data_IF_064280609413
#
_entry.id   IF_064280609413
#
_cell.length_a   1.000
_cell.length_b   1.000
_cell.length_c   1.000
_cell.angle_alpha   90.00
_cell.angle_beta   90.00
_cell.angle_gamma   90.00
#
_symmetry.space_group_name_H-M   'P 1'
#
loop_
_entity.id
_entity.type
_entity.pdbx_description
1 polymer ?
#
# COMPACT_ATOMS: atom_id res chain seq x y z
N UNK A 1 -40.23 -4.89 71.08
CA UNK A 1 -41.85 -3.99 71.35
C UNK A 1 -41.67 -3.00 69.68
N UNK A 2 -42.07 -2.88 68.49
CA UNK A 2 -43.89 -3.63 68.51
C UNK A 2 -43.66 -4.03 67.09
N UNK A 3 -43.92 -4.89 65.78
CA UNK A 3 -44.94 -6.16 66.07
C UNK A 3 -46.29 -5.29 66.07
N UNK A 4 -46.65 -4.75 64.80
CA UNK A 4 -48.10 -4.95 64.75
C UNK A 4 -47.94 -4.96 62.94
N UNK A 5 -48.64 -6.23 62.80
CA UNK A 5 -49.38 -6.67 61.08
C UNK A 5 -50.84 -6.38 61.55
N UNK A 6 -51.83 -5.92 60.59
CA UNK A 6 -53.49 -5.95 60.41
C UNK A 6 -53.90 -4.85 59.39
N UNK A 7 -54.06 -5.93 58.02
CA UNK A 7 -55.43 -6.47 57.74
C UNK A 7 -56.45 -5.03 57.84
N UNK A 8 -57.25 -5.08 56.63
CA UNK A 8 -58.05 -6.55 56.45
C UNK A 8 -58.86 -5.43 55.04
N UNK A 9 -59.66 -5.99 54.04
CA UNK A 9 -60.87 -5.72 53.07
C UNK A 9 -60.64 -5.17 51.76
N UNK A 10 -61.27 -5.27 51.14
CA UNK A 10 -61.36 -6.40 50.09
C UNK A 10 -62.76 -5.72 49.10
N UNK A 11 -62.47 -6.56 47.40
CA UNK A 11 -63.65 -6.43 46.93
C UNK A 11 -63.31 -5.29 46.02
N UNK A 12 -62.91 -5.16 44.30
CA UNK A 12 -63.46 -5.54 43.12
C UNK A 12 -64.72 -4.10 42.60
N UNK A 13 -64.44 -3.70 41.56
CA UNK A 13 -64.57 -4.13 40.05
C UNK A 13 -64.25 -3.71 39.23
N UNK A 14 -63.49 -3.55 38.17
CA UNK A 14 -63.37 -3.25 36.83
C UNK A 14 -63.30 -1.90 36.33
N UNK A 15 -62.14 -1.37 35.63
CA UNK A 15 -62.15 -0.07 34.30
C UNK A 15 -60.64 -0.32 34.04
N UNK A 16 -60.24 -0.46 33.01
CA UNK A 16 -59.14 -0.74 31.76
C UNK A 16 -58.51 0.65 31.75
N UNK A 17 -57.40 0.55 31.33
CA UNK A 17 -56.30 0.92 30.23
C UNK A 17 -55.34 1.69 31.48
N UNK A 18 -53.99 1.14 31.96
CA UNK A 18 -52.46 1.58 32.31
C UNK A 18 -51.46 1.38 31.88
N UNK A 19 -50.95 1.98 30.52
CA UNK A 19 -49.60 1.01 29.99
C UNK A 19 -48.67 1.12 30.81
N UNK A 20 -47.83 -0.50 30.96
CA UNK A 20 -46.87 -0.85 31.39
C UNK A 20 -45.41 -0.20 30.41
N UNK A 21 -44.49 0.75 30.29
CA UNK A 21 -43.86 1.26 30.04
C UNK A 21 -42.65 0.56 30.56
N UNK A 22 -42.39 -0.84 30.29
CA UNK A 22 -41.08 -1.28 31.22
C UNK A 22 -39.84 -1.15 30.17
N UNK A 23 -38.92 -0.53 31.48
CA UNK A 23 -38.22 0.63 30.96
C UNK A 23 -37.08 -0.79 30.84
N UNK A 24 -36.45 -0.97 29.78
CA UNK A 24 -35.77 -2.52 29.03
C UNK A 24 -34.51 -1.32 28.74
N UNK A 25 -33.54 -1.78 29.79
CA UNK A 25 -32.02 -0.63 29.63
C UNK A 25 -31.56 -1.47 27.88
N UNK A 26 -31.24 -1.47 27.20
CA UNK A 26 -30.78 -2.06 26.15
C UNK A 26 -28.91 -1.62 26.23
N UNK A 27 -28.25 -2.60 27.36
CA UNK A 27 -27.06 -2.43 27.12
C UNK A 27 -26.35 -2.69 25.77
N UNK A 28 -26.12 -1.69 24.81
CA UNK A 28 -25.65 -2.02 23.35
C UNK A 28 -24.27 -2.72 24.00
N UNK A 29 -24.26 -3.87 23.92
CA UNK A 29 -22.44 -4.61 23.79
C UNK A 29 -21.78 -3.60 22.04
N UNK A 30 -20.28 -3.16 22.47
CA UNK A 30 -19.96 -2.67 20.96
C UNK A 30 -20.04 -4.28 20.12
N UNK A 31 -20.88 -3.99 19.08
CA UNK A 31 -20.76 -4.94 17.78
C UNK A 31 -19.07 -5.05 17.61
N UNK A 32 -18.68 -6.29 17.86
CA UNK A 32 -17.09 -6.51 16.86
C UNK A 32 -17.67 -6.29 15.47
N UNK A 33 -17.06 -5.47 14.69
CA UNK A 33 -17.48 -6.22 13.11
C UNK A 33 -16.88 -7.15 12.88
N UNK A 34 -16.74 -8.40 13.18
CA UNK A 34 -15.99 -9.45 12.45
C UNK A 34 -16.71 -9.87 11.17
N UNK A 35 -16.15 -10.16 10.18
CA UNK A 35 -15.66 -11.07 8.96
C UNK A 35 -16.35 -9.81 7.94
N UNK A 36 -16.15 -8.75 7.94
CA UNK A 36 -15.86 -7.89 6.32
C UNK A 36 -14.80 -7.98 5.69
N UNK A 37 -14.42 -9.00 4.74
CA UNK A 37 -13.01 -9.37 4.32
C UNK A 37 -13.14 -10.74 3.87
N UNK A 38 -13.56 -11.76 4.52
CA UNK A 38 -13.42 -13.06 4.49
C UNK A 38 -14.28 -13.87 3.32
N UNK A 39 -14.15 -14.67 2.37
CA UNK A 39 -14.51 -14.69 1.01
C UNK A 39 -14.03 -14.32 -0.35
N UNK A 40 -14.89 -14.78 -1.30
CA UNK A 40 -14.15 -14.39 -2.58
C UNK A 40 -14.00 -12.93 -2.70
N UNK A 41 -12.58 -12.12 -3.81
CA UNK A 41 -12.46 -11.03 -3.72
C UNK A 41 -13.13 -10.24 -5.32
N UNK A 42 -13.86 -9.65 -5.29
CA UNK A 42 -14.30 -9.28 -6.65
C UNK A 42 -13.72 -8.60 -7.24
N UNK A 43 -12.79 -7.61 -6.89
CA UNK A 43 -12.11 -6.91 -7.55
C UNK A 43 -10.34 -7.67 -7.72
N UNK A 44 -10.19 -8.64 -7.24
CA UNK A 44 -8.98 -9.18 -7.71
C UNK A 44 -9.35 -10.24 -8.82
N UNK A 45 -10.52 -10.70 -8.68
CA UNK A 45 -11.02 -11.81 -9.93
C UNK A 45 -11.34 -10.98 -10.93
N UNK A 46 -11.92 -9.72 -11.07
CA UNK A 46 -12.04 -9.10 -12.04
C UNK A 46 -10.31 -8.23 -12.73
N UNK A 47 -9.39 -8.17 -11.47
CA UNK A 47 -8.11 -7.99 -12.09
C UNK A 47 -7.22 -8.97 -12.68
N UNK A 48 -7.56 -9.99 -12.62
CA UNK A 48 -7.11 -11.28 -13.36
C UNK A 48 -7.43 -11.46 -14.53
N UNK A 49 -8.93 -11.38 -14.94
CA UNK A 49 -9.80 -11.58 -16.16
C UNK A 49 -8.83 -10.45 -17.07
N UNK A 50 -8.64 -9.13 -16.70
CA UNK A 50 -8.43 -8.10 -17.10
C UNK A 50 -7.13 -7.68 -17.50
N UNK A 51 -6.30 -7.99 -17.03
CA UNK A 51 -4.94 -7.80 -16.76
C UNK A 51 -3.63 -9.12 -16.66
N UNK A 52 -4.36 -10.15 -16.16
CA UNK A 52 -3.66 -11.53 -15.78
C UNK A 52 -3.63 -12.61 -17.05
N UNK A 53 -2.33 -12.82 -17.58
CA UNK A 53 -2.78 -14.20 -18.21
C UNK A 53 -2.67 -15.24 -18.12
N UNK A 54 -3.06 -16.34 -18.52
CA UNK A 54 -2.63 -17.77 -18.32
C UNK A 54 -1.53 -18.19 -17.60
N UNK A 55 -0.39 -17.74 -18.35
CA UNK A 55 0.98 -17.93 -18.18
C UNK A 55 1.64 -17.24 -16.61
N UNK A 56 0.67 -16.18 -16.22
CA UNK A 56 1.64 -15.66 -15.14
C UNK A 56 1.92 -14.13 -15.24
N UNK A 57 1.71 -13.62 -16.59
CA UNK A 57 2.22 -12.25 -16.59
C UNK A 57 1.16 -11.11 -16.53
N UNK A 58 1.36 -10.05 -16.20
CA UNK A 58 0.21 -8.82 -16.11
C UNK A 58 0.57 -7.86 -17.02
N UNK A 59 -0.49 -8.00 -17.74
CA UNK A 59 -0.03 -6.81 -18.77
C UNK A 59 -1.21 -6.07 -19.12
N UNK A 60 -0.22 -4.63 -18.77
CA UNK A 60 -0.86 -3.22 -19.15
C UNK A 60 -1.41 -3.33 -20.79
N UNK A 61 -2.93 -3.11 -21.15
CA UNK A 61 -2.71 -3.50 -22.48
C UNK A 61 -3.50 -2.16 -23.05
N UNK A 62 -3.21 -0.94 -21.93
CA UNK A 62 -2.93 0.17 -23.28
C UNK A 62 -1.83 0.96 -23.28
N UNK A 63 -0.89 0.31 -23.07
CA UNK A 63 0.42 0.74 -23.94
C UNK A 63 0.21 -0.64 -25.57
N UNK A 64 0.85 -0.09 -26.46
CA UNK A 64 0.86 -0.97 -27.73
C UNK A 64 2.20 -1.60 -27.38
N UNK A 65 2.76 -1.84 -26.68
CA UNK A 65 4.08 -2.92 -26.39
C UNK A 65 3.19 -4.14 -26.06
N UNK A 66 2.40 -3.85 -25.03
CA UNK A 66 1.68 -4.58 -24.02
C UNK A 66 2.13 -5.03 -22.99
N UNK A 67 3.36 -3.97 -22.59
CA UNK A 67 4.39 -4.42 -21.96
C UNK A 67 3.86 -5.04 -20.51
N UNK A 68 4.91 -5.44 -19.42
CA UNK A 68 4.66 -5.87 -18.35
C UNK A 68 5.71 -5.48 -17.41
N UNK A 69 5.53 -4.89 -16.12
CA UNK A 69 6.61 -4.10 -15.61
C UNK A 69 6.90 -5.33 -14.43
N UNK A 70 8.16 -5.43 -13.62
CA UNK A 70 8.42 -6.01 -12.79
C UNK A 70 7.23 -5.53 -11.43
N UNK A 71 6.97 -3.97 -11.37
CA UNK A 71 5.58 -3.49 -10.11
C UNK A 71 4.63 -4.82 -10.63
N UNK A 72 4.36 -4.77 -11.78
CA UNK A 72 2.79 -5.28 -11.95
C UNK A 72 2.86 -6.67 -11.67
N UNK A 73 3.51 -7.58 -11.75
CA UNK A 73 4.32 -9.01 -11.26
C UNK A 73 3.84 -9.00 -9.83
N UNK A 74 5.00 -7.88 -8.92
CA UNK A 74 5.36 -7.93 -7.79
C UNK A 74 3.66 -7.82 -7.09
N UNK A 75 2.94 -6.60 -7.59
CA UNK A 75 1.47 -6.48 -7.15
C UNK A 75 0.90 -7.50 -6.84
N UNK A 76 0.62 -8.09 -8.34
CA UNK A 76 -0.02 -9.08 -8.59
C UNK A 76 0.17 -10.44 -7.73
N UNK A 77 1.20 -10.72 -7.44
CA UNK A 77 1.96 -11.54 -6.33
C UNK A 77 1.53 -11.07 -4.96
N UNK A 78 1.51 -9.84 -4.40
CA UNK A 78 0.88 -9.54 -3.48
C UNK A 78 -0.78 -9.74 -3.45
N UNK A 79 -1.90 -9.30 -4.02
CA UNK A 79 -2.72 -9.49 -4.15
C UNK A 79 -3.22 -11.16 -4.65
N UNK A 80 -2.61 -11.86 -4.97
CA UNK A 80 -2.59 -13.14 -4.79
C UNK A 80 -2.63 -13.69 -3.54
N UNK A 81 -1.84 -13.28 -2.77
CA UNK A 81 -1.52 -13.86 -1.93
C UNK A 81 -2.69 -13.46 -0.67
N UNK A 82 -3.16 -12.13 -0.85
CA UNK A 82 -4.15 -11.15 0.17
C UNK A 82 -5.15 -12.45 -0.06
N UNK A 83 -5.82 -12.58 -1.26
CA UNK A 83 -6.79 -13.31 -1.88
C UNK A 83 -6.90 -14.48 -1.50
N UNK A 84 -5.66 -15.30 -0.81
CA UNK A 84 -5.18 -16.81 -0.89
C UNK A 84 -5.38 -17.44 -1.89
N UNK A 85 -4.80 -16.70 -3.00
CA UNK A 85 -5.18 -17.68 -4.59
C UNK A 85 -3.61 -18.52 -4.59
N UNK A 86 -3.11 -19.27 -4.55
CA UNK A 86 -1.52 -20.01 -4.58
C UNK A 86 -1.40 -20.42 -5.88
N UNK A 87 -2.40 -20.48 -6.78
CA UNK A 87 -2.67 -20.51 -8.35
C UNK A 87 -2.02 -19.69 -8.97
N UNK A 88 -2.74 -18.88 -8.89
CA UNK A 88 -2.23 -17.17 -9.56
C UNK A 88 -0.94 -16.95 -8.92
N UNK A 89 -0.78 -16.83 -7.45
CA UNK A 89 0.78 -16.67 -6.87
C UNK A 89 1.66 -17.29 -7.72
N UNK A 90 1.89 -18.78 -8.24
CA UNK A 90 2.55 -19.87 -8.64
C UNK A 90 2.67 -19.56 -9.92
N UNK A 91 1.79 -19.37 -10.94
CA UNK A 91 2.02 -18.76 -11.93
C UNK A 91 2.48 -17.69 -12.53
N UNK A 92 2.64 -16.35 -11.20
CA UNK A 92 2.53 -14.74 -11.67
C UNK A 92 4.28 -14.97 -11.24
N UNK A 93 4.77 -15.94 -10.27
CA UNK A 93 6.17 -16.52 -9.87
C UNK A 93 7.16 -16.97 -10.77
N UNK A 94 6.48 -18.07 -11.28
CA UNK A 94 6.99 -18.38 -12.49
C UNK A 94 7.53 -18.03 -13.51
N UNK A 95 6.55 -16.80 -14.01
CA UNK A 95 6.56 -16.06 -15.04
C UNK A 95 7.60 -15.32 -15.25
N UNK A 96 7.83 -14.60 -13.93
CA UNK A 96 8.69 -13.51 -13.26
C UNK A 96 9.78 -14.32 -12.84
N UNK A 97 10.39 -15.33 -12.71
CA UNK A 97 11.50 -15.40 -12.23
C UNK A 97 12.05 -16.20 -13.71
N UNK A 98 10.90 -16.81 -14.98
CA UNK A 98 11.37 -17.11 -15.81
C UNK A 98 11.73 -16.03 -17.19
N UNK A 99 11.31 -14.79 -17.36
CA UNK A 99 10.94 -13.78 -17.83
C UNK A 99 11.81 -12.76 -17.57
N UNK A 100 11.55 -12.40 -16.42
CA UNK A 100 12.25 -11.23 -15.51
C UNK A 100 13.97 -11.68 -15.26
N UNK A 101 14.06 -12.41 -14.33
CA UNK A 101 15.02 -12.74 -14.04
C UNK A 101 15.92 -13.89 -14.57
N UNK A 102 15.32 -14.22 -16.37
CA UNK A 102 16.37 -15.39 -16.51
C UNK A 102 16.55 -16.72 -16.12
N UNK A 103 15.36 -17.09 -15.60
CA UNK A 103 14.91 -18.79 -14.97
C UNK A 103 15.49 -18.50 -13.81
N UNK A 104 16.17 -17.65 -12.77
CA UNK A 104 16.89 -17.73 -11.26
C UNK A 104 16.57 -16.16 -10.85
N UNK A 105 15.37 -16.05 -10.11
CA UNK A 105 15.36 -15.14 -8.81
C UNK A 105 16.39 -14.78 -7.75
N UNK A 106 16.77 -15.99 -7.21
CA UNK A 106 17.92 -16.34 -6.61
C UNK A 106 19.54 -15.51 -7.14
N UNK A 107 19.30 -15.51 -8.41
CA UNK A 107 21.03 -15.20 -9.21
C UNK A 107 20.69 -13.93 -9.10
N UNK A 108 19.92 -12.62 -9.63
CA UNK A 108 19.50 -11.99 -10.12
C UNK A 108 18.55 -10.82 -9.61
N UNK A 109 18.36 -9.26 -10.09
CA UNK A 109 17.30 -8.84 -10.00
C UNK A 109 16.77 -8.86 -11.02
N UNK A 110 15.13 -8.70 -10.92
CA UNK A 110 14.01 -8.78 -12.25
C UNK A 110 14.35 -7.41 -13.14
N UNK A 111 14.68 -7.99 -14.50
CA UNK A 111 14.22 -6.48 -15.58
C UNK A 111 12.69 -6.11 -15.14
N UNK A 112 12.59 -4.39 -15.59
CA UNK A 112 11.89 -3.64 -14.85
C UNK A 112 11.20 -3.93 -15.91
N UNK A 113 11.25 -4.11 -17.42
CA UNK A 113 10.55 -3.83 -18.43
C UNK A 113 10.23 -4.89 -19.39
N UNK A 114 9.22 -5.58 -19.88
CA UNK A 114 9.09 -6.41 -20.77
C UNK A 114 8.24 -6.43 -21.53
N UNK A 115 8.18 -6.73 -22.92
CA UNK A 115 7.04 -6.21 -24.01
C UNK A 115 7.54 -6.85 -25.47
N UNK A 116 6.52 -6.11 -26.25
CA UNK A 116 6.53 -6.24 -28.10
C UNK A 116 7.26 -5.39 -27.83
N UNK A 117 8.65 -6.01 -28.72
CA UNK A 117 10.12 -5.24 -29.51
C UNK A 117 9.93 -4.74 -30.49
N UNK A 118 10.02 -3.87 -31.38
CA UNK A 118 10.04 -2.96 -32.73
C UNK A 118 10.81 -4.58 -33.63
N UNK A 119 11.61 -5.00 -33.45
CA UNK A 119 11.36 -5.92 -33.92
C UNK A 119 10.80 -7.45 -34.04
N UNK A 120 9.29 -7.11 -33.66
CA UNK A 120 8.26 -7.73 -33.67
C UNK A 120 8.53 -9.63 -32.29
N UNK A 121 9.63 -9.37 -31.51
CA UNK A 121 10.49 -10.19 -30.22
C UNK A 121 9.61 -10.16 -29.25
N UNK A 122 9.02 -10.74 -28.39
CA UNK A 122 8.49 -10.65 -27.19
C UNK A 122 9.96 -10.86 -26.01
N UNK A 123 10.25 -9.93 -25.45
CA UNK A 123 12.13 -10.00 -25.10
C UNK A 123 11.84 -9.01 -23.82
N UNK A 124 12.67 -8.87 -23.09
CA UNK A 124 12.99 -7.67 -21.96
C UNK A 124 13.37 -6.75 -22.90
N UNK A 125 12.81 -5.21 -22.71
CA UNK A 125 13.21 -4.28 -23.17
C UNK A 125 13.93 -3.31 -22.74
N UNK A 126 13.78 -3.08 -20.70
CA UNK A 126 15.36 -2.90 -20.42
C UNK A 126 15.53 -3.78 -18.84
N UNK A 127 16.29 -3.75 -18.94
CA UNK A 127 17.37 -4.97 -18.08
C UNK A 127 17.58 -4.36 -16.78
N UNK A 128 17.33 -3.18 -16.65
CA UNK A 128 17.14 -2.55 -15.34
C UNK A 128 16.20 -2.90 -14.50
N UNK A 129 16.67 -2.92 -12.70
CA UNK A 129 15.94 -3.12 -12.19
C UNK A 129 15.15 -2.01 -11.17
N UNK A 130 14.24 -2.61 -11.04
CA UNK A 130 13.32 -1.07 -10.07
C UNK A 130 12.90 -1.83 -8.94
N UNK A 131 13.41 -0.83 -7.63
CA UNK A 131 13.46 -1.38 -6.49
C UNK A 131 12.12 -1.70 -5.60
N UNK A 132 11.31 -0.87 -5.97
CA UNK A 132 10.10 -0.91 -5.67
C UNK A 132 9.27 -2.58 -5.44
N UNK A 133 9.31 -2.63 -6.95
CA UNK A 133 9.14 -4.36 -7.17
C UNK A 133 10.07 -5.35 -6.45
N UNK A 134 11.15 -5.12 -6.71
CA UNK A 134 11.79 -5.87 -5.81
C UNK A 134 11.55 -5.97 -4.35
N UNK A 135 11.58 -5.04 -3.84
CA UNK A 135 11.45 -4.94 -2.42
C UNK A 135 9.85 -5.86 -2.23
N UNK A 136 8.61 -5.73 -3.51
CA UNK A 136 7.47 -6.13 -2.72
C UNK A 136 7.06 -7.56 -3.76
N UNK A 137 8.37 -8.32 -4.19
CA UNK A 137 8.39 -9.16 -4.77
C UNK A 137 9.45 -10.15 -3.45
N UNK A 138 9.55 -9.65 -2.97
CA UNK A 138 10.63 -10.53 -1.78
C UNK A 138 9.82 -10.48 -0.27
N UNK A 139 8.88 -9.14 -0.41
CA UNK A 139 7.99 -9.16 0.81
C UNK A 139 7.06 -10.34 0.64
N UNK A 140 6.44 -10.47 -0.49
CA UNK A 140 5.39 -11.25 -1.22
C UNK A 140 5.93 -12.83 -0.77
N UNK A 141 7.10 -13.19 -1.32
CA UNK A 141 7.37 -14.28 -1.39
C UNK A 141 7.79 -14.76 0.41
N UNK A 142 8.00 -13.86 0.93
CA UNK A 142 8.75 -14.19 2.63
C UNK A 142 7.43 -14.33 3.37
N UNK A 143 6.62 -13.28 3.07
CA UNK A 143 4.97 -13.42 3.54
C UNK A 143 4.14 -14.79 3.34
N UNK A 144 3.98 -15.00 1.91
CA UNK A 144 3.49 -16.21 1.18
C UNK A 144 4.82 -17.25 1.99
N UNK A 145 5.90 -17.35 2.22
CA UNK A 145 6.57 -18.65 2.87
C UNK A 145 6.21 -18.61 3.87
N UNK A 146 5.90 -18.01 5.21
CA UNK A 146 5.22 -17.97 6.67
C UNK A 146 4.13 -18.39 6.22
N UNK A 147 3.00 -17.87 5.81
CA UNK A 147 1.77 -17.48 5.68
C UNK A 147 1.75 -19.19 5.07
N UNK A 148 2.00 -19.67 4.00
CA UNK A 148 1.48 -21.16 3.59
C UNK A 148 2.54 -22.34 4.20
N UNK A 149 3.47 -21.78 4.83
CA UNK A 149 4.67 -22.67 4.95
C UNK A 149 5.26 -23.25 3.85
N UNK A 150 5.34 -22.73 2.80
CA UNK A 150 6.57 -22.84 1.85
C UNK A 150 7.76 -22.15 1.88
N UNK A 151 8.51 -23.24 2.13
CA UNK A 151 10.23 -22.76 2.41
C UNK A 151 10.66 -22.38 1.17
N UNK A 152 10.18 -22.91 0.07
CA UNK A 152 11.17 -22.08 -1.13
C UNK A 152 10.88 -20.51 -1.59
N UNK A 153 9.06 -20.71 -1.10
CA UNK A 153 9.25 -19.22 -0.92
C UNK A 153 9.82 -18.14 -0.22
N UNK A 154 10.52 -18.48 0.89
CA UNK A 154 11.07 -18.22 1.88
C UNK A 154 12.53 -18.06 1.07
N UNK A 155 13.19 -18.88 1.11
CA UNK A 155 14.57 -19.22 0.06
C UNK A 155 14.89 -17.74 -0.54
N UNK A 156 13.91 -18.03 -2.04
CA UNK A 156 14.29 -16.51 -2.97
C UNK A 156 13.92 -15.67 -2.50
N UNK A 157 13.08 -15.41 -1.93
CA UNK A 157 12.34 -14.13 -0.89
C UNK A 157 13.80 -13.44 -0.50
N UNK A 158 14.00 -14.33 0.72
CA UNK A 158 15.66 -13.71 1.14
C UNK A 158 16.57 -13.67 0.39
N UNK A 159 16.71 -14.57 -0.65
CA UNK A 159 18.11 -13.87 -1.85
C UNK A 159 17.76 -12.79 -2.40
N UNK A 160 16.43 -12.52 -2.47
CA UNK A 160 16.19 -11.14 -3.31
C UNK A 160 16.51 -10.08 -2.61
N UNK A 161 16.02 -10.40 -1.36
CA UNK A 161 16.04 -9.34 -0.28
C UNK A 161 17.27 -8.74 0.02
N UNK A 162 18.65 -10.07 0.04
CA UNK A 162 19.66 -9.58 0.08
C UNK A 162 19.93 -9.30 -1.21
N UNK A 163 19.77 -8.85 -2.56
CA UNK A 163 20.39 -8.82 -3.24
C UNK A 163 20.00 -7.02 -3.16
N UNK A 164 18.56 -6.52 -2.99
CA UNK A 164 18.35 -5.49 -2.85
C UNK A 164 19.34 -4.56 -2.61
N UNK A 165 19.12 -5.35 -0.94
CA UNK A 165 20.16 -4.08 0.07
C UNK A 165 21.40 -3.94 -0.51
N UNK A 166 22.09 -4.90 -1.46
CA UNK A 166 23.41 -4.83 -1.29
C UNK A 166 23.67 -3.83 -2.86
N UNK A 167 22.54 -4.26 -4.00
CA UNK A 167 22.90 -3.21 -5.27
C UNK A 167 21.92 -2.28 -5.56
N UNK A 168 20.68 -2.34 -4.62
CA UNK A 168 19.93 -0.68 -4.64
C UNK A 168 19.83 -0.03 -3.64
N UNK A 169 20.81 -0.17 -2.43
CA UNK A 169 20.99 0.93 -1.48
C UNK A 169 22.22 1.45 -1.09
N UNK A 170 22.26 2.82 -0.70
CA UNK A 170 23.50 3.71 -0.50
C UNK A 170 23.31 4.01 0.91
N UNK A 171 24.59 4.17 1.66
CA UNK A 171 24.21 4.35 3.01
C UNK A 171 24.24 6.10 3.03
N UNK A 172 23.74 6.91 3.96
CA UNK A 172 23.73 8.10 4.43
C UNK A 172 24.16 9.05 5.34
N UNK A 173 25.33 9.58 5.74
CA UNK A 173 26.31 9.82 6.53
C UNK A 173 25.13 10.49 7.74
N UNK A 174 24.87 10.11 9.20
CA UNK A 174 23.91 10.95 9.94
C UNK A 174 22.67 10.30 9.94
N UNK A 175 21.72 10.13 8.68
CA UNK A 175 20.55 9.64 8.63
C UNK A 175 19.83 8.35 8.16
N UNK A 176 21.12 7.27 7.71
CA UNK A 176 20.49 5.88 7.61
C UNK A 176 21.17 5.48 6.09
N UNK A 177 20.22 4.97 5.44
CA UNK A 177 20.38 4.37 4.21
C UNK A 177 18.72 4.79 3.37
N UNK A 178 18.98 4.94 2.54
CA UNK A 178 18.28 5.02 1.45
C UNK A 178 18.18 4.45 -0.28
N UNK A 179 17.30 4.16 -0.08
CA UNK A 179 16.99 2.95 -1.46
C UNK A 179 16.97 3.97 -2.93
N UNK A 180 17.78 3.17 -3.76
CA UNK A 180 17.97 3.76 -5.22
C UNK A 180 17.06 3.43 -6.09
N UNK A 181 16.21 3.94 -6.67
CA UNK A 181 15.18 3.37 -7.89
C UNK A 181 15.18 2.42 -8.44
N UNK A 182 16.57 2.12 -9.04
CA UNK A 182 17.34 0.89 -9.54
C UNK A 182 18.63 1.03 -9.98
N UNK A 183 19.09 -0.13 -9.70
CA UNK A 183 20.80 -0.44 -10.16
C UNK A 183 21.35 0.39 -11.03
N UNK A 184 20.99 1.19 -12.12
CA UNK A 184 21.57 2.34 -13.14
C UNK A 184 20.98 3.40 -13.30
N UNK A 185 21.77 4.16 -13.28
CA UNK A 185 20.95 5.96 -13.64
C UNK A 185 20.80 6.58 -12.66
N UNK A 186 20.85 6.53 -11.55
CA UNK A 186 20.51 6.60 -10.47
C UNK A 186 20.82 7.61 -9.44
N UNK A 187 22.31 7.74 -9.83
CA UNK A 187 23.84 8.18 -9.04
C UNK A 187 23.86 9.13 -10.33
N UNK A 188 23.85 10.90 -10.54
CA UNK A 188 23.88 11.33 -11.91
C UNK A 188 25.97 12.43 -11.17
N UNK A 189 25.99 12.54 -9.43
CA UNK A 189 27.27 12.55 -9.40
C UNK A 189 27.75 12.38 -8.48
N UNK A 190 28.89 12.60 -7.54
CA UNK A 190 29.89 11.93 -6.63
C UNK A 190 28.80 11.86 -5.83
N UNK A 191 28.50 13.07 -5.56
CA UNK A 191 27.57 13.53 -4.13
C UNK A 191 26.21 13.58 -4.39
N UNK A 192 25.52 13.32 -5.52
CA UNK A 192 24.21 13.47 -5.85
C UNK A 192 23.21 12.07 -5.89
N UNK A 193 22.37 11.63 -5.37
CA UNK A 193 21.19 10.32 -6.01
C UNK A 193 19.89 11.11 -6.12
N UNK A 194 19.44 10.39 -6.72
CA UNK A 194 17.93 10.44 -7.26
C UNK A 194 17.39 9.29 -6.67
N UNK A 195 16.51 9.74 -5.92
CA UNK A 195 15.10 8.18 -5.26
C UNK A 195 14.12 9.11 -5.47
N UNK A 196 13.17 7.67 -5.01
CA UNK A 196 11.71 7.73 -5.61
C UNK A 196 10.62 7.53 -4.11
N UNK A 197 10.39 8.80 -3.52
CA UNK A 197 9.47 8.62 -2.17
C UNK A 197 8.05 7.33 -1.94
N UNK A 198 7.86 7.14 -3.54
CA UNK A 198 7.11 5.92 -3.47
C UNK A 198 7.22 4.63 -3.10
N UNK A 199 8.73 4.62 -3.08
CA UNK A 199 9.24 3.40 -3.76
C UNK A 199 9.43 2.66 -2.28
N UNK A 200 9.46 2.92 -0.97
CA UNK A 200 9.65 2.49 0.22
C UNK A 200 8.72 2.65 1.26
N UNK A 201 7.92 1.70 1.01
CA UNK A 201 6.85 1.67 1.74
C UNK A 201 7.11 0.58 3.34
N UNK A 202 7.34 1.67 4.22
CA UNK A 202 7.99 1.26 5.31
C UNK A 202 7.62 0.15 6.32
N UNK A 203 6.32 -0.23 6.02
CA UNK A 203 5.34 -1.71 6.03
C UNK A 203 6.28 -2.55 5.87
N UNK A 204 6.84 -2.79 4.60
CA UNK A 204 7.56 -4.04 3.89
C UNK A 204 9.14 -3.54 4.00
N UNK A 205 9.48 -2.48 4.21
CA UNK A 205 11.25 -2.11 4.76
C UNK A 205 11.01 -2.46 6.66
N UNK A 206 10.24 -2.69 6.99
CA UNK A 206 10.17 -3.03 8.52
C UNK A 206 9.56 -4.79 8.56
N UNK A 207 8.80 -5.50 7.90
CA UNK A 207 8.98 -7.20 7.71
C UNK A 207 10.58 -7.23 7.78
N UNK A 208 11.34 -6.43 6.65
CA UNK A 208 12.67 -7.13 6.16
C UNK A 208 13.27 -6.64 7.68
N UNK A 209 13.43 -6.15 7.89
CA UNK A 209 14.13 -5.54 9.29
C UNK A 209 13.91 -6.55 10.36
N UNK A 210 12.56 -6.74 10.53
CA UNK A 210 12.44 -7.90 11.63
C UNK A 210 12.46 -8.97 11.62
N UNK A 211 12.54 -9.68 10.38
CA UNK A 211 12.80 -10.96 9.51
C UNK A 211 14.23 -10.97 9.77
N UNK A 212 15.08 -9.96 9.23
CA UNK A 212 16.63 -9.90 9.88
C UNK A 212 17.38 -9.24 10.34
N UNK A 213 16.66 -9.24 11.78
CA UNK A 213 17.42 -8.06 12.68
C UNK A 213 19.06 -8.51 13.31
N UNK A 214 19.57 -8.89 12.55
CA UNK A 214 20.91 -8.67 12.46
C UNK A 214 21.58 -8.25 11.51
N UNK A 215 20.82 -7.90 10.05
CA UNK A 215 21.10 -7.22 9.42
C UNK A 215 20.89 -5.90 9.41
N UNK A 216 21.27 -5.39 10.10
CA UNK A 216 21.46 -3.73 10.52
C UNK A 216 21.02 -2.72 9.67
N UNK A 217 22.06 -3.33 7.68
CA UNK A 217 20.87 -2.18 6.99
C UNK A 217 19.57 -2.27 6.84
N UNK A 218 18.60 -3.02 7.08
CA UNK A 218 17.47 -3.34 6.98
C UNK A 218 16.54 -2.27 8.21
N UNK A 219 17.39 -1.84 9.12
CA UNK A 219 16.92 -0.45 10.41
C UNK A 219 17.56 0.63 9.80
N UNK A 220 18.15 0.79 9.04
CA UNK A 220 18.89 2.08 8.65
C UNK A 220 17.90 2.52 7.31
N UNK A 221 17.51 1.76 6.50
CA UNK A 221 16.81 1.40 5.30
C UNK A 221 15.39 2.37 5.98
N UNK A 222 15.03 1.42 6.65
CA UNK A 222 13.82 2.22 7.76
C UNK A 222 13.70 3.59 7.90
N UNK A 223 15.08 3.72 9.14
CA UNK A 223 15.04 4.82 9.93
C UNK A 223 15.34 5.97 8.23
N UNK A 224 16.56 5.81 7.12
CA UNK A 224 16.01 6.71 6.24
C UNK A 224 15.04 6.67 5.10
N UNK A 225 14.63 5.78 5.29
CA UNK A 225 13.01 6.18 4.44
C UNK A 225 12.08 7.07 5.03
N UNK A 226 11.67 6.94 5.95
CA UNK A 226 11.37 7.80 6.94
C UNK A 226 11.64 9.14 6.97
N UNK A 227 13.42 9.69 7.02
CA UNK A 227 13.47 10.97 6.84
C UNK A 227 13.72 11.56 5.30
N UNK A 228 13.95 10.78 4.19
CA UNK A 228 13.47 10.77 3.20
C UNK A 228 12.47 11.38 2.82
N UNK A 229 11.20 10.45 3.04
CA UNK A 229 9.74 10.42 3.30
C UNK A 229 9.32 12.22 3.50
N UNK A 230 9.96 12.21 5.21
CA UNK A 230 9.45 13.81 5.39
C UNK A 230 10.25 14.84 4.26
N UNK A 231 11.36 14.89 4.38
CA UNK A 231 11.85 16.28 3.94
C UNK A 231 12.30 16.24 2.38
N UNK A 232 12.02 15.38 1.90
CA UNK A 232 11.76 15.62 0.10
C UNK A 232 10.35 15.85 0.05
N UNK A 233 9.69 16.66 1.24
CA UNK A 233 8.31 16.86 1.08
C UNK A 233 8.21 18.12 1.96
N UNK A 234 8.93 19.05 1.67
CA UNK A 234 8.79 20.32 2.94
C UNK A 234 7.51 21.14 3.01
N UNK A 235 6.74 20.64 1.36
CA UNK A 235 4.99 21.54 2.21
C UNK A 235 3.84 20.31 2.44
N UNK A 236 4.58 18.92 3.02
CA UNK A 236 3.86 17.89 2.92
C UNK A 236 3.05 17.17 2.22
N UNK A 237 3.46 17.60 0.80
CA UNK A 237 3.09 17.05 -0.50
C UNK A 237 4.50 16.31 -0.95
N UNK A 238 4.16 15.16 -1.17
CA UNK A 238 5.18 14.41 -1.72
C UNK A 238 5.84 14.54 -3.32
N UNK A 239 6.86 14.78 -3.72
CA UNK A 239 7.02 14.19 -5.35
C UNK A 239 7.27 13.25 -5.82
N UNK A 240 7.04 12.94 -6.49
CA UNK A 240 7.22 11.71 -7.71
C UNK A 240 9.01 11.11 -7.88
N UNK A 241 9.64 12.44 -7.69
CA UNK A 241 10.98 12.18 -7.57
C UNK A 241 12.03 12.96 -6.73
N UNK A 242 12.32 12.68 -5.77
CA UNK A 242 13.91 13.94 -5.16
C UNK A 242 15.06 13.08 -5.54
N UNK A 243 15.97 14.50 -5.19
CA UNK A 243 17.70 15.11 -5.48
C UNK A 243 18.06 15.28 -4.19
N UNK A 244 18.64 13.76 -3.96
CA UNK A 244 19.54 14.39 -2.63
C UNK A 244 21.03 14.23 -2.32
N UNK A 245 21.74 15.45 -2.43
CA UNK A 245 22.99 16.01 -2.15
C UNK A 245 23.83 15.48 -1.20
N UNK A 246 24.91 15.00 -1.16
CA UNK A 246 25.35 14.87 0.48
C UNK A 246 26.07 16.62 0.73
N UNK A 247 25.74 16.77 2.17
CA UNK A 247 25.85 18.18 2.55
C UNK A 247 24.65 18.71 2.63
N UNK A 248 24.18 18.89 1.20
CA UNK A 248 22.90 19.68 1.32
C UNK A 248 21.38 18.70 1.58
N UNK A 249 21.61 17.69 1.34
CA UNK A 249 19.95 16.73 1.53
C UNK A 249 19.36 17.06 0.44
N UNK A 250 17.82 17.32 0.67
CA UNK A 250 16.93 17.87 0.14
C UNK A 250 16.95 19.48 -0.47
N UNK A 251 18.19 20.16 0.08
CA UNK A 251 17.58 21.27 -0.62
C UNK A 251 18.12 21.70 -1.64
N UNK A 252 17.31 22.30 -2.30
CA UNK A 252 17.60 22.96 -3.74
C UNK A 252 18.40 23.93 -4.11
N UNK A 253 19.24 23.98 -4.53
CA UNK A 253 19.57 25.29 -5.44
C UNK A 253 19.20 26.31 -5.99
N UNK A 254 19.28 27.47 -6.13
CA UNK A 254 18.18 28.64 -6.30
C UNK A 254 18.27 28.23 -7.81
N UNK A 255 19.02 27.58 -8.83
CA UNK A 255 19.01 27.06 -10.02
C UNK A 255 18.36 25.94 -10.38
N UNK A 256 18.44 25.22 -9.73
CA UNK A 256 17.62 23.86 -9.26
C UNK A 256 16.63 23.87 -10.65
N UNK A 257 16.66 22.88 -11.40
CA UNK A 257 15.63 22.41 -12.67
C UNK A 257 14.64 21.22 -11.69
N UNK A 258 15.36 20.92 -10.20
CA UNK A 258 14.48 19.48 -10.21
C UNK A 258 13.50 19.15 -10.73
N UNK A 259 12.76 17.96 -10.68
CA UNK A 259 11.30 18.15 -10.76
C UNK A 259 10.57 17.76 -9.06
N UNK A 260 9.77 19.31 -9.07
CA UNK A 260 9.00 19.00 -7.49
C UNK A 260 7.44 18.14 -7.87
N UNK A 261 7.25 17.73 -9.06
CA UNK A 261 6.04 17.10 -9.33
C UNK A 261 5.34 15.56 -8.47
N UNK A 262 4.47 16.26 -7.74
CA UNK A 262 4.14 14.83 -7.08
C UNK A 262 2.61 14.53 -8.15
N UNK A 263 2.97 13.66 -8.32
CA UNK A 263 1.21 12.85 -9.47
C UNK A 263 1.64 11.21 -9.17
N UNK A 264 1.49 10.28 -10.40
CA UNK A 264 1.10 9.10 -9.96
C UNK A 264 2.57 8.36 -9.11
N UNK A 265 3.39 8.70 -9.13
CA UNK A 265 4.07 8.26 -8.17
C UNK A 265 3.95 8.42 -6.62
N UNK A 266 3.88 9.90 -6.60
CA UNK A 266 3.92 10.36 -5.12
C UNK A 266 2.57 9.97 -4.86
N UNK A 267 1.29 9.57 -4.76
CA UNK A 267 0.19 9.05 -4.77
C UNK A 267 -0.14 7.89 -3.81
N UNK A 268 1.04 6.59 -3.94
CA UNK A 268 1.37 5.58 -3.42
C UNK A 268 2.08 6.44 -1.88
N UNK A 269 2.96 7.08 -1.65
CA UNK A 269 3.08 7.39 -0.26
C UNK A 269 2.46 7.74 0.23
N UNK A 270 1.31 8.63 0.26
CA UNK A 270 0.07 8.94 1.65
C UNK A 270 -0.42 7.39 1.34
N UNK A 271 -0.64 6.49 0.46
CA UNK A 271 -1.17 5.26 0.31
C UNK A 271 -0.66 4.43 1.59
N UNK A 272 0.81 4.15 1.40
CA UNK A 272 1.19 3.47 2.01
C UNK A 272 1.37 4.33 4.05
N UNK A 273 1.30 5.57 3.59
CA UNK A 273 1.28 6.16 5.34
C UNK A 273 -0.01 5.71 5.68
N UNK A 274 -1.20 5.63 5.27
CA UNK A 274 -2.18 5.56 5.38
C UNK A 274 -2.82 4.43 6.22
N UNK A 275 -1.85 3.34 5.50
CA UNK A 275 -1.61 1.58 5.68
C UNK A 275 -0.90 1.12 6.83
N UNK A 276 0.18 2.00 7.47
CA UNK A 276 1.01 2.17 8.33
C UNK A 276 -0.25 1.72 9.95
N UNK A 277 0.26 0.47 10.81
CA UNK A 277 -0.31 0.46 11.89
C UNK A 277 0.36 1.83 12.72
N UNK A 278 -1.08 1.37 13.96
CA UNK A 278 -0.76 3.04 14.49
C UNK A 278 0.21 3.29 15.38
N UNK A 279 0.81 1.67 15.86
CA UNK A 279 1.96 1.51 16.60
C UNK A 279 3.59 1.72 15.93
N UNK A 280 3.12 1.93 14.54
CA UNK A 280 4.68 2.21 13.76
C UNK A 280 5.35 3.79 14.70
N UNK A 281 6.79 3.31 14.71
CA UNK A 281 7.50 4.48 15.53
C UNK A 281 7.17 5.37 14.22
N UNK A 282 7.10 5.50 13.14
CA UNK A 282 7.30 6.50 12.44
C UNK A 282 6.08 6.81 11.50
N UNK A 283 5.38 6.42 12.16
CA UNK A 283 3.39 6.30 12.02
C UNK A 283 2.84 7.60 12.13
N UNK A 284 2.66 8.12 13.59
CA UNK A 284 2.61 9.22 13.86
C UNK A 284 3.33 10.66 13.21
N UNK A 285 4.64 10.93 12.66
CA UNK A 285 4.89 11.82 12.49
C UNK A 285 4.86 12.03 11.03
N UNK A 286 4.63 10.82 9.93
CA UNK A 286 4.31 11.34 8.69
C UNK A 286 2.78 11.46 8.46
N UNK A 287 1.91 10.80 9.32
CA UNK A 287 0.66 11.28 8.99
C UNK A 287 0.15 12.81 9.08
N UNK A 288 1.13 13.53 10.08
CA UNK A 288 1.05 14.49 10.94
C UNK A 288 1.63 15.74 9.63
N UNK A 289 2.90 15.14 9.24
CA UNK A 289 3.74 15.70 8.17
C UNK A 289 2.72 16.04 6.92
N UNK A 290 2.09 14.78 6.43
CA UNK A 290 1.54 14.76 5.27
C UNK A 290 -0.05 15.18 4.99
N UNK A 291 -0.52 15.93 6.14
CA UNK A 291 -1.93 16.50 6.61
C UNK A 291 -2.51 17.40 5.52
N UNK A 292 -1.57 18.38 4.32
CA UNK A 292 -1.58 19.29 3.44
C UNK A 292 -2.57 18.31 2.55
N UNK A 293 -1.95 16.89 2.28
CA UNK A 293 -2.68 15.97 1.37
C UNK A 293 -4.38 16.34 1.71
N UNK A 294 -4.45 16.13 2.64
CA UNK A 294 -5.85 15.48 3.16
C UNK A 294 -6.76 16.90 2.79
N UNK A 295 -5.96 18.22 3.42
CA UNK A 295 -6.75 19.19 3.13
C UNK A 295 -7.08 19.65 1.87
N UNK A 296 -6.11 19.34 1.18
CA UNK A 296 -6.80 20.05 -0.49
C UNK A 296 -7.76 18.52 -0.75
N UNK A 297 -7.90 17.28 -0.37
CA UNK A 297 -9.12 16.96 -0.40
C UNK A 297 -10.19 17.60 -0.04
N UNK A 298 -10.40 17.89 1.15
CA UNK A 298 -11.56 18.44 2.22
C UNK A 298 -11.87 19.70 1.49
N UNK A 299 -10.83 20.06 0.59
CA UNK A 299 -11.37 21.80 0.04
C UNK A 299 -11.56 21.76 -1.52
N UNK A 300 -11.27 20.20 -2.25
CA UNK A 300 -11.73 20.12 -3.23
C UNK A 300 -12.66 18.81 -3.70
N UNK A 301 -13.42 18.35 -3.05
CA UNK A 301 -14.15 17.13 -2.71
C UNK A 301 -12.87 15.66 -3.82
N UNK A 302 -11.88 15.69 -4.17
CA UNK A 302 -10.89 14.87 -4.50
C UNK A 302 -9.44 15.16 -4.54
N UNK A 303 -8.47 14.47 -4.61
CA UNK A 303 -7.36 14.53 -4.78
C UNK A 303 -7.03 15.28 -5.65
N UNK A 304 -5.66 16.23 -6.35
CA UNK A 304 -6.00 16.08 -7.63
C UNK A 304 -4.85 15.69 -8.17
N UNK A 305 -4.44 15.68 -9.83
CA UNK A 305 -3.67 15.15 -10.38
C UNK A 305 -2.24 14.95 -10.05
N UNK A 306 -1.93 16.20 -9.96
CA UNK A 306 -0.59 16.58 -9.73
C UNK A 306 -0.76 18.11 -8.64
N UNK A 307 0.31 17.88 -7.72
CA UNK A 307 0.90 18.64 -6.81
C UNK A 307 2.73 19.10 -7.24
N UNK A 308 2.50 20.61 -6.75
CA UNK A 308 4.30 20.87 -6.82
C UNK A 308 4.74 20.69 -5.34
N UNK A 309 5.62 20.17 -4.64
CA UNK A 309 6.12 19.55 -3.60
C UNK A 309 6.85 20.83 -2.77
N UNK A 310 7.21 21.89 -3.39
CA UNK A 310 8.41 22.84 -3.33
C UNK A 310 7.31 23.86 -2.80
N UNK A 311 6.20 24.45 -3.42
CA UNK A 311 5.65 25.55 -3.48
C UNK A 311 4.14 24.73 -2.72
N UNK A 312 3.58 23.83 -3.05
CA UNK A 312 2.71 23.28 -2.19
C UNK A 312 1.06 23.87 -2.77
N UNK A 313 1.52 23.75 -4.40
CA UNK A 313 0.48 24.58 -5.82
C UNK A 313 -0.25 22.89 -5.95
N UNK A 314 -1.41 22.63 -6.15
CA UNK A 314 -2.15 21.57 -6.76
C UNK A 314 -2.76 21.90 -8.09
N UNK A 315 -2.61 21.28 -9.12
CA UNK A 315 -3.23 21.59 -10.71
C UNK A 315 -4.26 21.79 -10.28
N UNK A 316 -5.32 22.34 -11.26
CA UNK A 316 -7.01 22.30 -11.71
C UNK A 316 -7.51 21.27 -11.28
N UNK A 317 -6.90 19.97 -12.56
CA UNK A 317 -7.22 18.83 -12.78
C UNK A 317 -7.37 17.95 -11.55
N UNK A 318 -8.55 17.53 -10.86
CA UNK A 318 -8.24 16.18 -10.25
C UNK A 318 -7.90 14.69 -11.06
N UNK A 319 -7.35 14.08 -10.02
CA UNK A 319 -7.11 12.42 -10.32
C UNK A 319 -8.27 11.79 -10.28
N UNK A 320 -7.43 11.12 -11.22
CA UNK A 320 -8.62 9.36 -11.14
C UNK A 320 -9.15 8.67 -10.05
N UNK A 321 -9.91 7.65 -10.19
CA UNK A 321 -10.65 6.84 -9.51
C UNK A 321 -9.15 5.78 -8.38
N UNK A 322 -8.11 6.04 -9.26
CA UNK A 322 -6.98 5.39 -8.84
C UNK A 322 -6.34 6.33 -7.28
N UNK A 323 -6.08 7.64 -7.52
CA UNK A 323 -5.88 8.32 -6.63
C UNK A 323 -6.80 8.41 -5.74
N UNK A 324 -8.14 8.31 -6.10
CA UNK A 324 -9.27 8.71 -4.77
C UNK A 324 -9.55 7.30 -3.92
N UNK A 325 -9.16 6.03 -4.51
CA UNK A 325 -8.43 4.69 -3.62
C UNK A 325 -7.56 4.97 -2.56
N UNK A 326 -6.55 5.57 -3.44
CA UNK A 326 -4.98 5.85 -2.86
C UNK A 326 -5.32 6.20 -1.09
N UNK A 327 -6.12 7.39 -1.63
CA UNK A 327 -6.04 8.48 -0.89
C UNK A 327 -7.05 7.69 0.84
N UNK A 328 -7.92 6.93 0.20
CA UNK A 328 -8.94 6.10 1.65
C UNK A 328 -7.99 5.67 2.73
N UNK A 329 -7.22 4.96 2.97
CA UNK A 329 -6.66 4.85 3.74
C UNK A 329 -5.84 5.81 5.09
N UNK A 330 -5.38 6.94 3.79
CA UNK A 330 -4.80 7.76 4.90
C UNK A 330 -5.76 8.68 5.47
N UNK A 331 -6.59 9.09 4.84
CA UNK A 331 -8.03 9.71 5.32
C UNK A 331 -8.75 9.21 6.35
N UNK A 332 -8.58 7.60 6.67
CA UNK A 332 -8.89 6.55 7.37
C UNK A 332 -8.08 7.05 8.61
N UNK A 333 -7.09 6.91 8.56
CA UNK A 333 -5.75 7.21 9.49
C UNK A 333 -5.66 8.47 10.20
N UNK A 334 -6.45 9.27 9.39
CA UNK A 334 -6.17 10.63 10.35
C UNK A 334 -7.83 10.90 10.97
N UNK A 335 -8.82 10.11 11.26
CA UNK A 335 -9.95 9.62 11.40
C UNK A 335 -11.19 10.67 10.65
N UNK A 336 -10.32 10.62 9.07
CA UNK A 336 -11.40 11.76 8.78
C UNK A 336 -12.55 10.87 7.71
N UNK A 337 -13.27 10.00 8.55
CA UNK A 337 -14.26 8.68 7.97
C UNK A 337 -15.03 9.15 7.13
N UNK A 338 -15.79 10.47 7.11
CA UNK A 338 -16.75 11.01 6.14
C UNK A 338 -15.83 11.40 4.37
N UNK A 339 -14.70 11.86 4.91
CA UNK A 339 -13.90 12.11 3.27
C UNK A 339 -13.52 10.39 2.57
N UNK A 340 -12.65 10.02 3.93
CA UNK A 340 -12.97 8.11 3.19
C UNK A 340 -13.58 8.09 2.66
N UNK A 341 -15.34 8.17 2.72
CA UNK A 341 -16.17 7.24 2.82
C UNK A 341 -16.55 7.68 0.96
N UNK A 342 -16.76 9.16 1.19
CA UNK A 342 -16.91 9.90 0.31
C UNK A 342 -15.74 10.04 -1.27
N UNK A 343 -14.32 9.13 -0.70
CA UNK A 343 -13.46 9.04 -2.10
C UNK A 343 -13.90 7.58 -2.58
N UNK A 344 -14.20 6.66 -1.28
CA UNK A 344 -14.07 5.17 -2.07
C UNK A 344 -15.77 5.14 -2.59
N UNK A 345 -17.00 6.33 -2.37
CA UNK A 345 -17.75 6.61 -3.57
C UNK A 345 -17.45 7.25 -4.80
N UNK A 346 -16.18 7.85 -4.82
CA UNK A 346 -16.09 8.40 -5.74
C UNK A 346 -15.17 7.35 -6.81
N UNK A 347 -14.46 6.56 -6.18
CA UNK A 347 -13.73 5.08 -7.23
C UNK A 347 -15.19 4.71 -7.47
N UNK A 348 -16.11 3.90 -7.03
CA UNK A 348 -17.56 3.27 -7.79
C UNK A 348 -18.04 4.22 -8.48
N UNK A 349 -17.84 5.59 -8.77
CA UNK A 349 -18.65 6.27 -9.70
C UNK A 349 -17.99 6.33 -10.68
N UNK A 350 -16.59 6.59 -10.95
CA UNK A 350 -15.87 7.09 -12.06
C UNK A 350 -15.52 5.55 -12.54
N UNK A 351 -15.13 4.59 -11.67
CA UNK A 351 -15.25 3.33 -12.88
C UNK A 351 -16.42 2.48 -13.24
N UNK A 352 -17.84 3.07 -12.89
CA UNK A 352 -19.06 2.86 -13.41
C UNK A 352 -19.12 3.92 -14.56
N UNK A 353 -17.96 4.85 -14.71
CA UNK A 353 -18.54 5.76 -16.04
C UNK A 353 -17.45 4.83 -17.07
N UNK A 354 -15.91 5.26 -16.28
CA UNK A 354 -15.10 3.90 -17.49
C UNK A 354 -14.38 3.31 -16.81
N UNK A 355 -14.34 1.68 -17.55
CA UNK A 355 -13.72 0.88 -16.77
C UNK A 355 -12.39 0.91 -16.31
N UNK A 356 -11.74 0.85 -15.80
CA UNK A 356 -10.23 1.24 -14.75
C UNK A 356 -9.24 0.75 -15.67
N UNK A 357 -8.53 1.31 -16.06
CA UNK A 357 -7.18 0.78 -16.74
C UNK A 357 -6.33 0.20 -15.48
N UNK A 358 -5.20 -0.73 -16.00
CA UNK A 358 -4.05 -1.45 -15.06
C UNK A 358 -3.42 -0.19 -14.08
N UNK A 359 -3.33 0.90 -14.09
CA UNK A 359 -2.67 1.22 -12.61
C UNK A 359 -3.94 1.95 -11.79
N UNK A 360 -4.73 2.32 -12.18
CA UNK A 360 -6.60 2.35 -11.41
C UNK A 360 -6.73 1.25 -10.74
N UNK A 361 -6.32 0.18 -11.04
CA UNK A 361 -7.29 -0.76 -10.58
C UNK A 361 -6.21 -1.76 -9.38
N UNK A 362 -5.10 -1.67 -9.90
CA UNK A 362 -3.76 -1.83 -8.90
C UNK A 362 -4.01 -0.68 -7.64
N UNK A 363 -3.48 0.60 -7.62
CA UNK A 363 -4.47 1.30 -6.62
C UNK A 363 -5.78 0.95 -5.84
N UNK A 364 -6.73 0.62 -6.75
CA UNK A 364 -7.85 0.00 -6.03
C UNK A 364 -7.97 -0.91 -5.39
N UNK A 365 -7.21 -2.10 -5.89
CA UNK A 365 -6.75 -3.07 -4.96
C UNK A 365 -6.06 -2.79 -3.47
N UNK A 366 -4.91 -2.22 -3.38
CA UNK A 366 -4.33 -1.73 -2.79
C UNK A 366 -5.33 -0.70 -2.13
N UNK A 367 -5.66 0.47 -1.73
CA UNK A 367 -6.59 1.00 -1.21
C UNK A 367 -8.54 0.75 -0.76
N UNK A 368 -8.74 0.45 -1.67
CA UNK A 368 -9.88 -0.29 -0.69
C UNK A 368 -10.07 -1.60 -0.86
N UNK A 369 -9.05 -2.59 -1.06
CA UNK A 369 -8.80 -3.64 -0.59
C UNK A 369 -8.29 -3.46 0.96
N UNK A 370 -7.73 -2.70 1.62
CA UNK A 370 -7.33 -2.28 2.45
C UNK A 370 -8.89 -2.14 3.10
N UNK A 371 -9.33 -0.71 2.75
CA UNK A 371 -10.69 -0.25 3.22
C UNK A 371 -11.84 -1.21 3.66
N UNK A 372 -11.81 -2.53 2.72
CA UNK A 372 -13.11 -3.62 2.81
C UNK A 372 -12.32 -4.34 3.95
N UNK A 373 -11.21 -4.26 4.54
CA UNK A 373 -11.01 -5.10 5.78
C UNK A 373 -10.15 -6.31 5.07
N UNK A 374 -10.04 -6.67 3.68
CA UNK A 374 -9.23 -7.85 2.99
C UNK A 374 -7.93 -8.23 3.67
N UNK A 375 -6.99 -6.99 4.09
CA UNK A 375 -5.69 -7.36 4.78
C UNK A 375 -5.45 -5.91 5.69
N UNK A 376 -4.34 -6.41 6.56
CA UNK A 376 -3.79 -5.38 6.98
C UNK A 376 -2.20 -5.42 7.56
N UNK A 377 -1.00 -4.46 7.53
CA UNK A 377 -0.21 -5.04 7.94
C UNK A 377 0.39 -4.46 9.83
N UNK A 378 0.88 -5.11 10.22
CA UNK A 378 1.22 -5.58 11.87
C UNK A 378 2.14 -4.20 12.47
N UNK A 379 2.45 -3.91 13.43
CA UNK A 379 3.56 -3.04 13.59
C UNK A 379 4.78 -3.89 13.51
N UNK A 380 5.70 -4.47 13.13
CA UNK A 380 6.13 -5.35 12.95
C UNK A 380 6.92 -5.62 11.27
N UNK A 381 5.63 -5.25 10.53
CA UNK A 381 5.35 -5.08 8.42
C UNK A 381 5.01 -6.33 8.18
N UNK A 382 4.43 -7.07 9.35
CA UNK A 382 3.97 -8.81 9.08
C UNK A 382 2.41 -8.34 8.02
N UNK A 383 2.17 -9.39 7.23
CA UNK A 383 0.90 -9.22 6.41
C UNK A 383 -0.19 -10.05 7.23
N UNK A 384 -1.43 -9.45 7.41
CA UNK A 384 -2.70 -10.24 8.32
C UNK A 384 -3.44 -10.06 7.66
N UNK A 385 -3.68 -11.03 6.01
CA UNK A 385 -5.04 -11.03 5.50
C UNK A 385 -6.30 -11.90 6.04
N UNK A 386 -7.46 -11.07 5.31
CA UNK A 386 -8.57 -11.57 6.15
C UNK A 386 -8.69 -12.93 6.91
N UNK A 387 -8.39 -14.22 5.51
CA UNK A 387 -8.33 -15.17 5.69
C UNK A 387 -7.29 -16.33 6.44
N UNK A 388 -6.00 -15.38 7.15
CA UNK A 388 -5.57 -16.16 8.29
C UNK A 388 -5.97 -15.97 9.96
N UNK A 389 -6.62 -14.85 9.77
CA UNK A 389 -7.65 -15.01 11.43
C UNK A 389 -9.06 -16.47 10.95
N UNK A 390 -9.24 -16.64 11.72
CA UNK A 390 -9.80 -18.04 11.76
C UNK A 390 -11.09 -17.66 11.72
N UNK A 391 -11.54 -17.06 10.33
CA UNK A 391 -12.56 -16.96 9.65
C UNK A 391 -14.11 -17.77 10.02
N UNK A 392 -14.56 -17.57 11.04
CA UNK A 392 -15.99 -18.32 11.28
C UNK A 392 -17.04 -18.11 9.94
N UNK A 393 -17.45 -19.60 9.14
CA UNK A 393 -18.18 -19.52 8.44
C UNK A 393 -19.45 -19.21 9.25
N UNK A 394 -20.09 -18.52 8.14
CA UNK A 394 -21.88 -18.19 8.68
C UNK A 394 -22.57 -19.60 8.30
#
# INVERSE_FOLDING_TARGET
MNGFASALRLRLVWGAAALWLGLAALLSAPHVRAAEGCGSWPAWEQFRRDFLSDDGRVIDTSEEDRRTVSEGQSYALFFALVANDRYAFDAIMHWTENNLADGDLTARLPAWLWGHASDGSWKVLDSNSASDADLWIAYALLEAGALWGERTYTLRGARLAARVLQDETFPVAGVGRFLMPGTTGFHPAEDAWIVNPSYAPLQVLRSLATRFATERRWQQLVDGSAVMLRDSAPRGLAPDWATYTAGRAFDRDPGSTDNTTGSYNAIRVYLWAGMLDPDDPHGDELRRHFVPFADLIAARGAPPETVDAASGTAASNDGNAGFSAAAVPFLVSLGQGALASGQAARVERLNAQRPPGYYTSVLSLFGIGWYEGRYRFAADGALRPAWSATCTPR
#
